data_IF_480039669028
#
_entry.id   IF_480039669028
#
_cell.length_a   1.000
_cell.length_b   1.000
_cell.length_c   1.000
_cell.angle_alpha   90.00
_cell.angle_beta   90.00
_cell.angle_gamma   90.00
#
_symmetry.space_group_name_H-M   'P 1'
#
loop_
_entity.id
_entity.type
_entity.pdbx_description
1 polymer ?
#
# COMPACT_ATOMS: atom_id res chain seq x y z
N UNK A 1 -18.78 36.32 -24.15
CA UNK A 1 -18.72 36.51 -22.43
C UNK A 1 -19.46 35.11 -22.32
N UNK A 2 -20.53 34.98 -22.59
CA UNK A 2 -21.52 34.17 -21.80
C UNK A 2 -21.05 32.51 -21.75
N UNK A 3 -20.27 32.27 -23.49
CA UNK A 3 -19.51 30.99 -23.29
C UNK A 3 -18.31 30.73 -22.79
N UNK A 4 -17.79 31.54 -22.60
CA UNK A 4 -16.64 31.71 -21.79
C UNK A 4 -17.07 31.42 -20.35
N UNK A 5 -17.90 32.19 -19.26
CA UNK A 5 -18.55 32.22 -18.23
C UNK A 5 -19.12 30.43 -18.12
N UNK A 6 -20.10 29.96 -18.95
CA UNK A 6 -20.53 28.41 -19.15
C UNK A 6 -19.20 27.50 -19.09
N UNK A 7 -17.87 27.64 -19.82
CA UNK A 7 -17.08 26.94 -20.19
C UNK A 7 -15.90 26.93 -18.86
N UNK A 8 -15.94 28.32 -18.33
CA UNK A 8 -15.36 28.46 -16.61
C UNK A 8 -16.17 27.52 -15.73
N UNK A 9 -17.33 27.59 -15.50
CA UNK A 9 -18.10 26.86 -14.54
C UNK A 9 -18.20 25.48 -14.72
N UNK A 10 -18.26 24.82 -15.78
CA UNK A 10 -17.85 23.16 -16.60
C UNK A 10 -17.03 23.07 -16.10
N UNK A 11 -15.27 23.66 -16.22
CA UNK A 11 -14.15 23.53 -15.56
C UNK A 11 -14.27 23.54 -14.28
N UNK A 12 -14.99 24.27 -13.42
CA UNK A 12 -14.93 24.52 -11.70
C UNK A 12 -15.62 23.03 -11.60
N UNK A 13 -17.02 22.30 -12.28
CA UNK A 13 -17.36 21.24 -11.68
C UNK A 13 -16.72 20.26 -11.85
N UNK A 14 -16.07 20.15 -12.91
CA UNK A 14 -15.33 18.95 -13.39
C UNK A 14 -14.09 18.79 -12.72
N UNK A 15 -13.51 19.81 -12.35
CA UNK A 15 -12.50 19.65 -11.18
C UNK A 15 -12.75 19.46 -10.14
N UNK A 16 -14.29 19.75 -9.65
CA UNK A 16 -13.97 19.74 -7.92
C UNK A 16 -14.56 17.97 -7.83
N UNK A 17 -15.58 17.26 -9.01
CA UNK A 17 -15.53 16.25 -9.04
C UNK A 17 -14.23 14.97 -9.17
N UNK A 18 -13.33 15.70 -10.38
CA UNK A 18 -12.03 15.18 -10.23
C UNK A 18 -11.23 14.82 -8.71
N UNK A 19 -11.56 16.42 -8.15
CA UNK A 19 -10.69 16.24 -6.83
C UNK A 19 -11.39 15.41 -6.44
N UNK A 20 -12.79 15.56 -5.81
CA UNK A 20 -13.46 14.47 -4.94
C UNK A 20 -13.10 12.61 -4.97
N UNK A 21 -13.32 12.44 -6.49
CA UNK A 21 -12.88 11.31 -6.50
C UNK A 21 -10.97 10.73 -6.52
N UNK A 22 -10.08 12.05 -6.99
CA UNK A 22 -8.52 11.47 -6.37
C UNK A 22 -8.75 11.63 -4.75
N UNK A 23 -9.29 12.46 -4.11
CA UNK A 23 -9.10 12.16 -2.71
C UNK A 23 -9.90 10.65 -2.22
N UNK A 24 -10.78 10.32 -2.89
CA UNK A 24 -11.30 9.26 -2.33
C UNK A 24 -10.18 7.90 -2.71
N UNK A 25 -9.50 7.75 -3.69
CA UNK A 25 -8.61 7.04 -4.58
C UNK A 25 -7.27 7.44 -3.37
N UNK A 26 -6.24 8.03 -2.90
CA UNK A 26 -5.44 8.78 -2.01
C UNK A 26 -6.16 7.72 -0.57
N UNK A 27 -6.93 8.07 -0.56
CA UNK A 27 -7.92 7.85 0.76
C UNK A 27 -7.50 6.57 1.18
N UNK A 28 -8.24 5.77 0.21
CA UNK A 28 -8.28 4.06 0.13
C UNK A 28 -6.91 3.70 -0.15
N UNK A 29 -5.90 4.14 -0.41
CA UNK A 29 -4.20 3.52 -0.72
C UNK A 29 -3.51 3.79 0.42
N UNK A 30 -4.26 4.42 1.72
CA UNK A 30 -3.41 4.83 2.49
C UNK A 30 -4.13 4.24 3.64
N UNK A 31 -5.58 3.88 3.23
CA UNK A 31 -6.27 2.41 4.25
C UNK A 31 -5.84 0.97 4.26
N UNK A 32 -5.52 0.68 2.77
CA UNK A 32 -5.15 -0.49 2.10
C UNK A 32 -3.49 -0.06 2.96
N UNK A 33 -2.62 0.26 2.98
CA UNK A 33 -1.15 0.08 3.65
C UNK A 33 -1.41 0.10 5.08
N UNK A 34 -2.54 0.73 5.79
CA UNK A 34 -2.51 0.58 6.95
C UNK A 34 -3.27 -0.71 7.72
N UNK A 35 -4.43 -1.14 6.61
CA UNK A 35 -4.49 -2.54 6.56
C UNK A 35 -3.46 -3.80 6.39
N UNK A 36 -2.69 -3.26 5.44
CA UNK A 36 -1.50 -4.46 5.50
C UNK A 36 -0.63 -4.10 6.34
N UNK A 37 -0.05 -3.13 7.53
CA UNK A 37 0.43 -3.00 8.36
C UNK A 37 0.05 -3.68 9.41
N UNK A 38 -1.63 -4.22 9.75
CA UNK A 38 -2.15 -4.52 10.95
C UNK A 38 -2.01 -6.15 10.27
N UNK A 39 -2.30 -6.49 9.44
CA UNK A 39 -1.88 -7.98 8.46
C UNK A 39 -1.27 -8.56 9.31
N UNK A 40 -0.19 -7.77 9.12
CA UNK A 40 1.20 -7.93 8.89
C UNK A 40 1.83 -8.10 10.56
N UNK A 41 1.70 -7.66 10.99
CA UNK A 41 1.90 -7.53 12.75
C UNK A 41 1.19 -8.72 13.72
N UNK A 42 -0.17 -8.59 13.08
CA UNK A 42 -1.10 -9.87 13.72
C UNK A 42 -0.50 -11.28 13.49
N UNK A 43 0.38 -11.40 12.09
CA UNK A 43 0.39 -12.51 11.44
C UNK A 43 1.87 -12.78 12.33
N UNK A 44 3.01 -11.59 12.28
CA UNK A 44 4.13 -11.75 13.27
C UNK A 44 4.28 -12.58 14.39
N UNK A 45 2.67 -11.72 15.62
CA UNK A 45 2.77 -12.30 16.41
C UNK A 45 2.37 -13.73 17.02
N UNK A 46 1.81 -13.96 16.02
CA UNK A 46 0.75 -15.49 16.01
C UNK A 46 2.06 -16.14 15.74
N UNK A 47 2.94 -16.16 14.34
CA UNK A 47 3.89 -17.01 14.12
C UNK A 47 5.11 -16.85 15.20
N UNK A 48 5.33 -15.71 15.92
CA UNK A 48 6.19 -15.86 16.73
C UNK A 48 5.88 -16.47 18.57
N UNK A 49 4.77 -16.48 18.60
CA UNK A 49 3.75 -17.42 20.26
C UNK A 49 3.74 -18.37 19.36
N UNK A 50 3.52 -19.09 18.28
CA UNK A 50 3.30 -20.67 17.85
C UNK A 50 5.30 -21.03 18.21
N UNK A 51 6.16 -20.24 17.34
CA UNK A 51 7.26 -20.69 17.51
C UNK A 51 8.07 -20.74 19.03
N UNK A 52 7.67 -19.80 19.62
CA UNK A 52 7.53 -19.91 21.77
C UNK A 52 7.22 -20.97 22.10
N UNK A 53 5.80 -21.40 21.57
CA UNK A 53 5.33 -22.80 22.30
C UNK A 53 6.18 -24.04 21.63
N UNK A 54 6.77 -24.26 20.46
CA UNK A 54 7.53 -25.12 20.04
C UNK A 54 8.97 -24.78 20.99
N UNK A 55 9.53 -24.19 21.18
CA UNK A 55 10.69 -23.83 21.37
C UNK A 55 10.45 -24.59 22.95
N UNK A 56 9.96 -24.32 23.75
CA UNK A 56 9.59 -24.42 25.26
C UNK A 56 9.20 -26.09 25.27
N UNK A 57 8.71 -26.50 24.06
CA UNK A 57 8.49 -28.07 23.91
C UNK A 57 9.49 -28.73 23.66
N UNK A 58 10.87 -27.85 23.39
CA UNK A 58 11.51 -28.81 22.95
C UNK A 58 12.39 -29.51 23.87
N UNK A 59 12.93 -30.77 23.65
CA UNK A 59 13.35 -31.67 24.55
C UNK A 59 15.00 -31.87 23.88
N UNK A 60 15.53 -31.32 23.52
CA UNK A 60 16.72 -31.03 23.04
C UNK A 60 17.27 -30.54 22.34
N UNK A 61 18.85 -30.02 22.25
CA UNK A 61 19.12 -28.79 21.81
C UNK A 61 18.89 -28.59 20.26
N UNK A 62 19.26 -30.02 19.79
CA UNK A 62 18.94 -30.10 18.56
C UNK A 62 17.32 -29.48 17.46
N UNK A 63 16.45 -30.06 18.42
CA UNK A 63 14.90 -29.44 18.76
C UNK A 63 14.89 -27.78 18.80
N UNK A 64 15.92 -27.58 19.38
CA UNK A 64 15.26 -25.93 19.97
C UNK A 64 16.15 -25.22 18.63
N UNK A 65 17.09 -25.48 18.06
CA UNK A 65 17.95 -25.33 17.14
C UNK A 65 17.00 -25.25 15.53
N UNK A 66 16.53 -26.49 15.32
CA UNK A 66 15.23 -26.46 14.64
C UNK A 66 14.26 -25.24 14.38
N UNK A 67 13.91 -25.36 15.37
CA UNK A 67 12.29 -24.65 16.13
C UNK A 67 12.82 -23.55 15.51
N UNK A 68 14.14 -22.72 15.92
CA UNK A 68 14.69 -21.46 15.57
C UNK A 68 14.91 -20.89 14.25
N UNK A 69 15.45 -22.20 13.65
CA UNK A 69 16.20 -21.88 12.16
C UNK A 69 14.37 -21.72 11.17
N UNK A 70 13.66 -22.98 11.40
CA UNK A 70 12.33 -22.32 10.86
C UNK A 70 11.56 -21.10 11.19
N UNK A 71 11.68 -20.73 12.29
CA UNK A 71 11.21 -19.24 12.51
C UNK A 71 11.98 -18.16 11.98
N UNK A 72 13.48 -17.92 12.00
CA UNK A 72 14.15 -17.13 11.26
C UNK A 72 13.83 -17.13 10.23
N UNK A 73 13.77 -18.53 9.34
CA UNK A 73 13.36 -18.44 7.75
C UNK A 73 12.24 -17.86 7.22
N UNK A 74 11.28 -18.19 7.79
CA UNK A 74 9.84 -17.99 7.88
C UNK A 74 9.53 -16.21 8.04
N UNK A 75 9.93 -16.03 8.98
CA UNK A 75 10.26 -14.27 9.48
C UNK A 75 11.12 -13.73 8.33
N UNK A 76 11.81 -14.00 7.94
CA UNK A 76 13.00 -13.52 6.40
C UNK A 76 12.06 -13.42 5.17
N UNK A 77 11.39 -14.66 5.06
CA UNK A 77 10.46 -14.85 3.62
C UNK A 77 9.41 -14.26 4.44
N UNK A 78 8.79 -13.62 5.07
CA UNK A 78 7.52 -12.78 5.18
C UNK A 78 7.49 -11.21 5.08
N UNK A 79 9.05 -11.25 5.72
CA UNK A 79 9.81 -10.24 5.99
C UNK A 79 9.80 -9.38 4.50
N UNK A 80 10.10 -10.18 3.46
CA UNK A 80 10.72 -9.63 1.82
C UNK A 80 9.38 -9.66 1.27
N UNK A 81 8.67 -10.53 1.71
CA UNK A 81 7.01 -10.22 1.09
C UNK A 81 6.77 -9.06 0.96
N UNK A 82 6.38 -8.58 2.84
CA UNK A 82 5.80 -7.65 3.07
C UNK A 82 5.99 -6.26 3.01
N UNK A 83 7.82 -6.68 2.25
CA UNK A 83 8.16 -5.11 2.02
C UNK A 83 7.90 -4.85 0.57
N UNK A 84 8.27 -6.00 -0.21
CA UNK A 84 7.41 -6.27 -2.02
C UNK A 84 6.00 -5.68 -2.00
N UNK A 85 4.72 -6.13 -1.12
CA UNK A 85 3.79 -5.84 -1.23
C UNK A 85 3.15 -4.47 -0.53
N UNK A 86 4.31 -3.53 0.42
CA UNK A 86 3.89 -2.28 0.50
C UNK A 86 4.88 -1.00 -0.53
N UNK A 87 5.79 -1.98 -0.77
CA UNK A 87 6.48 -1.28 -2.03
C UNK A 87 5.23 -0.95 -3.44
N UNK A 88 4.44 -2.10 -3.80
CA UNK A 88 3.74 -1.84 -4.80
C UNK A 88 2.50 -1.22 -4.24
N UNK A 89 2.38 -0.84 -3.07
CA UNK A 89 1.25 -0.35 -2.56
C UNK A 89 1.59 1.37 -2.48
N UNK A 90 2.61 1.63 -2.51
CA UNK A 90 3.54 3.11 -2.00
C UNK A 90 3.40 3.53 -3.81
N UNK A 91 4.18 2.88 -4.44
CA UNK A 91 3.75 3.07 -5.93
C UNK A 91 2.95 3.59 -6.41
N UNK A 92 1.85 2.73 -6.24
CA UNK A 92 0.11 2.43 -6.63
C UNK A 92 -0.41 3.90 -6.41
N UNK A 93 -0.04 4.41 -4.76
CA UNK A 93 -0.45 5.56 -4.28
C UNK A 93 0.44 6.94 -5.15
N UNK A 94 1.54 6.62 -5.58
CA UNK A 94 2.00 7.95 -6.27
C UNK A 94 1.66 7.98 -7.41
N UNK A 95 1.38 6.95 -8.04
CA UNK A 95 0.55 6.91 -9.71
C UNK A 95 -0.72 7.52 -9.19
N UNK A 96 -1.57 7.13 -8.23
CA UNK A 96 -2.83 7.91 -8.16
C UNK A 96 -2.93 8.96 -8.29
N UNK A 97 -2.17 9.52 -7.59
CA UNK A 97 -1.30 11.10 -6.59
C UNK A 97 -1.08 11.76 -8.10
N UNK A 98 -0.40 11.15 -8.66
CA UNK A 98 0.11 12.23 -10.34
C UNK A 98 -0.31 12.32 -11.10
N UNK A 99 -1.55 11.02 -11.09
CA UNK A 99 -2.63 10.97 -12.22
C UNK A 99 -2.88 12.19 -13.18
N UNK A 100 -3.55 13.06 -12.18
CA UNK A 100 -3.98 13.99 -12.78
C UNK A 100 -3.14 15.09 -13.49
N UNK A 101 -2.07 15.42 -13.32
CA UNK A 101 -0.48 16.19 -14.06
C UNK A 101 -0.14 15.32 -15.17
N UNK A 102 -0.68 14.33 -15.21
CA UNK A 102 -0.28 13.36 -16.85
C UNK A 102 -1.63 14.05 -17.58
N UNK A 103 -2.98 14.10 -17.52
CA UNK A 103 -4.49 14.80 -17.86
C UNK A 103 -3.85 16.37 -17.69
N UNK A 104 -3.49 16.67 -17.14
CA UNK A 104 -3.01 18.10 -17.18
C UNK A 104 -1.88 18.46 -18.48
N UNK A 105 -0.60 17.85 -18.64
CA UNK A 105 0.39 17.56 -19.40
C UNK A 105 -0.24 17.41 -20.96
N UNK A 106 -1.00 16.27 -20.89
CA UNK A 106 -2.41 16.20 -22.07
C UNK A 106 -3.07 16.94 -22.51
N UNK A 107 -3.39 17.53 -21.94
CA UNK A 107 -4.41 19.42 -22.40
C UNK A 107 -3.27 20.41 -22.52
N UNK A 108 -2.44 20.50 -22.29
CA UNK A 108 -1.22 22.02 -22.51
C UNK A 108 -0.24 21.37 -23.24
N UNK A 109 -0.33 20.30 -23.36
CA UNK A 109 0.98 20.05 -25.09
C UNK A 109 0.38 20.33 -25.81
N UNK A 110 1.07 20.95 -26.81
CA UNK A 110 0.45 21.32 -28.10
C UNK A 110 0.85 20.17 -29.18
N UNK A 111 -0.83 19.80 -29.48
CA UNK A 111 -1.08 18.72 -30.59
C UNK A 111 0.35 19.01 -31.94
N UNK A 112 1.19 18.17 -32.46
CA UNK A 112 1.88 18.66 -33.73
C UNK A 112 0.68 18.23 -34.72
#
# INVERSE_FOLDING_TARGET
>A
MLKNFEDFQKLGKDNVGVAMQQFGTVSKGWQAIAAEFADYSKKSFEDGSAALEKLIGAKSLEKAIEVQSEYVKSAYEGFVAQSTKLGELYTDLAKETYKPLEGFIAKVAPAK
#
